data_IF_707915419769
#
_entry.id   IF_707915419769
#
_cell.length_a   1.000
_cell.length_b   1.000
_cell.length_c   1.000
_cell.angle_alpha   90.00
_cell.angle_beta   90.00
_cell.angle_gamma   90.00
#
_symmetry.space_group_name_H-M   'P 1'
#
loop_
_entity.id
_entity.type
_entity.pdbx_description
1 polymer ?
#
# COMPACT_ATOMS: atom_id res chain seq x y z
N UNK A 1 14.52 15.29 -0.63
CA UNK A 1 12.72 15.28 -0.30
C UNK A 1 12.10 16.12 0.06
N UNK A 2 13.20 17.80 0.24
CA UNK A 2 12.24 18.87 0.58
C UNK A 2 11.92 19.70 -0.32
N UNK A 3 12.12 19.10 -2.14
CA UNK A 3 11.59 20.48 -3.28
C UNK A 3 11.07 18.92 -4.01
N UNK A 4 10.45 17.93 -4.00
CA UNK A 4 9.87 16.92 -4.81
C UNK A 4 8.43 16.98 -4.92
N UNK A 5 7.77 17.46 -6.22
CA UNK A 5 5.84 17.51 -6.08
C UNK A 5 5.44 16.06 -5.29
N UNK A 6 4.28 16.64 -4.72
CA UNK A 6 3.29 15.30 -4.74
C UNK A 6 3.54 13.97 -5.81
N UNK A 7 2.93 14.44 -7.10
CA UNK A 7 3.37 13.59 -7.89
C UNK A 7 5.13 12.82 -7.93
N UNK A 8 6.34 13.45 -7.91
CA UNK A 8 6.81 12.59 -7.73
C UNK A 8 7.32 11.91 -6.55
N UNK A 9 6.81 12.32 -5.70
CA UNK A 9 6.78 11.46 -3.91
C UNK A 9 5.83 9.94 -4.36
N UNK A 10 4.72 10.20 -4.97
CA UNK A 10 3.96 8.93 -5.66
C UNK A 10 5.00 8.31 -6.43
N UNK A 11 5.49 8.69 -7.22
CA UNK A 11 6.13 8.08 -8.28
C UNK A 11 7.04 7.40 -7.66
N UNK A 12 7.82 7.88 -6.81
CA UNK A 12 8.99 7.27 -6.52
C UNK A 12 8.83 6.37 -5.40
N UNK A 13 7.93 6.51 -4.61
CA UNK A 13 6.82 5.51 -3.70
C UNK A 13 6.54 4.31 -4.65
N UNK A 14 5.87 4.23 -5.33
CA UNK A 14 5.64 3.19 -6.57
C UNK A 14 6.38 2.29 -6.66
N UNK A 15 7.87 2.98 -7.22
CA UNK A 15 8.75 2.69 -8.19
C UNK A 15 9.78 1.83 -7.10
N UNK A 16 9.58 2.43 -5.57
CA UNK A 16 10.54 1.60 -4.41
C UNK A 16 9.53 0.40 -4.01
N UNK A 17 8.40 0.04 -4.39
CA UNK A 17 7.45 -0.65 -3.47
C UNK A 17 7.12 -1.87 -5.29
N UNK A 18 7.05 -1.31 -6.19
CA UNK A 18 7.00 -2.29 -7.50
C UNK A 18 7.86 -3.33 -7.41
N UNK A 19 9.27 -3.72 -7.42
CA UNK A 19 10.02 -5.01 -6.97
C UNK A 19 9.49 -5.89 -5.90
N UNK A 20 9.33 -5.18 -4.73
CA UNK A 20 8.57 -5.88 -3.37
C UNK A 20 6.91 -6.63 -3.94
N UNK A 21 6.56 -5.86 -4.66
CA UNK A 21 4.65 -6.44 -5.18
C UNK A 21 5.20 -7.12 -6.19
N UNK A 22 5.82 -7.31 -7.04
CA UNK A 22 6.49 -8.14 -8.17
C UNK A 22 7.15 -9.21 -7.51
N UNK A 23 7.77 -9.23 -6.59
CA UNK A 23 8.03 -10.74 -6.07
C UNK A 23 7.41 -11.50 -5.29
N UNK A 24 6.14 -10.83 -4.67
CA UNK A 24 5.22 -11.48 -3.61
C UNK A 24 4.35 -12.27 -4.64
N UNK A 25 3.73 -11.22 -5.62
CA UNK A 25 2.49 -11.67 -6.19
C UNK A 25 2.85 -12.62 -7.53
N UNK A 26 4.56 -12.33 -7.88
CA UNK A 26 5.07 -13.04 -9.15
C UNK A 26 4.96 -14.80 -8.44
N UNK A 27 5.71 -14.54 -6.95
CA UNK A 27 6.34 -15.85 -6.77
C UNK A 27 4.77 -16.76 -6.28
N UNK A 28 3.44 -15.96 -5.79
CA UNK A 28 2.28 -16.29 -5.30
C UNK A 28 1.73 -17.30 -6.58
N UNK A 29 1.96 -16.23 -7.81
CA UNK A 29 1.03 -16.57 -8.65
C UNK A 29 1.67 -17.78 -9.72
N UNK A 30 3.13 -17.85 -9.99
CA UNK A 30 3.67 -18.63 -10.54
C UNK A 30 3.32 -20.68 -9.26
N UNK A 31 3.18 -20.32 -8.03
CA UNK A 31 2.47 -21.18 -6.86
C UNK A 31 1.19 -21.65 -7.69
N UNK A 32 0.25 -20.45 -7.71
CA UNK A 32 -0.91 -21.18 -8.08
C UNK A 32 -1.63 -21.49 -9.33
N UNK A 33 -0.66 -21.26 -10.18
CA UNK A 33 -0.51 -21.54 -12.08
C UNK A 33 -0.38 -23.38 -11.87
N UNK A 34 0.85 -23.39 -10.91
CA UNK A 34 1.24 -25.37 -10.70
C UNK A 34 0.30 -25.23 -9.90
N UNK A 35 -0.78 -25.12 -9.38
CA UNK A 35 -1.64 -25.82 -8.69
C UNK A 35 -3.03 -25.91 -9.91
N UNK A 36 -3.01 -24.77 -10.48
CA UNK A 36 -4.53 -24.56 -11.83
C UNK A 36 -3.95 -25.77 -12.97
N UNK A 37 -2.80 -26.01 -13.28
CA UNK A 37 -2.01 -26.77 -14.10
C UNK A 37 -2.03 -28.29 -13.77
N UNK A 38 -1.45 -28.54 -12.42
CA UNK A 38 -1.39 -29.99 -11.71
C UNK A 38 -1.93 -30.38 -10.78
N UNK A 39 -2.85 -29.69 -10.47
CA UNK A 39 -3.64 -29.96 -8.37
C UNK A 39 -4.68 -30.88 -9.08
N UNK A 40 -5.24 -31.02 -10.19
CA UNK A 40 -6.07 -32.02 -10.56
C UNK A 40 -7.75 -31.55 -10.21
N UNK A 41 -8.68 -31.95 -10.61
CA UNK A 41 -9.95 -31.93 -10.17
C UNK A 41 -10.92 -30.91 -9.13
N UNK A 42 -10.02 -31.52 -7.84
CA UNK A 42 -10.30 -31.19 -6.56
C UNK A 42 -10.16 -29.61 -6.71
N UNK A 43 -9.12 -29.17 -6.74
CA UNK A 43 -8.14 -28.46 -7.38
C UNK A 43 -8.66 -26.64 -7.95
N UNK A 44 -8.80 -27.09 -9.44
CA UNK A 44 -8.93 -26.54 -10.42
C UNK A 44 -9.93 -25.24 -10.11
N UNK A 45 -11.08 -25.55 -9.67
CA UNK A 45 -11.62 -24.42 -9.55
C UNK A 45 -10.87 -23.02 -8.36
N UNK A 46 -10.72 -23.62 -7.47
CA UNK A 46 -10.12 -23.06 -6.06
C UNK A 46 -9.36 -22.29 -6.67
N UNK A 47 -7.86 -22.41 -7.83
CA UNK A 47 -6.91 -22.09 -8.31
C UNK A 47 -7.30 -21.39 -9.59
N UNK A 48 -8.17 -21.84 -9.93
CA UNK A 48 -8.80 -20.52 -11.06
C UNK A 48 -9.52 -19.07 -10.37
N UNK A 49 -10.61 -19.98 -8.92
CA UNK A 49 -10.78 -18.58 -8.16
C UNK A 49 -9.35 -17.89 -7.49
N UNK A 50 -8.59 -17.73 -6.95
CA UNK A 50 -7.00 -17.77 -6.94
C UNK A 50 -6.20 -16.54 -7.55
N UNK A 51 -6.28 -17.80 -9.04
CA UNK A 51 -5.29 -16.93 -9.81
C UNK A 51 -5.94 -15.44 -10.62
N UNK A 52 -7.47 -15.71 -10.43
CA UNK A 52 -8.36 -14.35 -10.82
C UNK A 52 -8.11 -13.31 -9.80
N UNK A 53 -8.37 -13.23 -8.60
CA UNK A 53 -8.03 -12.97 -7.80
C UNK A 53 -7.05 -11.96 -7.48
N UNK A 54 -5.85 -12.72 -7.71
CA UNK A 54 -4.51 -12.17 -7.76
C UNK A 54 -4.35 -11.48 -8.96
N UNK A 55 -4.55 -11.52 -10.12
CA UNK A 55 -4.15 -10.74 -11.43
C UNK A 55 -5.09 -9.44 -10.88
N UNK A 56 -6.34 -9.31 -10.55
CA UNK A 56 -7.57 -7.97 -9.87
C UNK A 56 -6.72 -7.57 -9.04
N UNK A 57 -6.12 -8.09 -7.95
CA UNK A 57 -5.73 -7.59 -6.71
C UNK A 57 -4.46 -6.76 -7.17
N UNK A 58 -3.63 -7.07 -7.37
CA UNK A 58 -1.94 -6.83 -8.12
C UNK A 58 -2.46 -4.96 -8.57
N UNK A 59 -3.36 -5.46 -9.74
CA UNK A 59 -3.48 -4.07 -11.13
C UNK A 59 -4.27 -2.96 -10.20
N UNK A 60 -5.36 -3.60 -9.46
CA UNK A 60 -6.03 -2.50 -8.03
C UNK A 60 -4.62 -1.85 -7.39
N UNK A 61 -4.29 -2.85 -6.46
CA UNK A 61 -3.55 -2.12 -5.27
C UNK A 61 -2.69 -1.08 -5.88
N UNK A 62 -1.99 -1.16 -6.61
CA UNK A 62 -0.85 -0.12 -7.60
C UNK A 62 -1.74 0.82 -8.07
N UNK A 63 -2.22 0.62 -8.98
CA UNK A 63 -2.81 1.58 -10.03
C UNK A 63 -3.58 2.28 -9.63
N UNK A 64 -4.92 1.46 -9.09
CA UNK A 64 -6.53 2.01 -8.60
C UNK A 64 -6.07 3.19 -7.34
N UNK A 65 -5.14 2.49 -6.47
CA UNK A 65 -5.19 3.23 -5.30
C UNK A 65 -4.20 4.77 -5.45
N UNK A 66 -3.08 4.67 -6.39
CA UNK A 66 -2.09 5.55 -6.72
C UNK A 66 -2.80 6.79 -7.48
N UNK A 67 -4.17 6.45 -8.39
CA UNK A 67 -4.64 7.11 -9.44
C UNK A 67 -6.06 7.93 -8.59
N UNK A 68 -6.40 7.63 -7.65
CA UNK A 68 -7.33 7.77 -6.03
C UNK A 68 -7.03 8.64 -5.86
N UNK A 69 -5.59 8.51 -4.70
CA UNK A 69 -4.65 9.28 -3.94
C UNK A 69 -4.24 11.03 -5.26
N UNK A 70 -4.04 10.91 -6.25
CA UNK A 70 -3.67 12.11 -7.43
C UNK A 70 -5.20 12.76 -7.78
N UNK A 71 -6.60 11.96 -7.30
CA UNK A 71 -7.44 12.36 -7.97
C UNK A 71 -7.75 13.27 -6.80
N UNK A 72 -8.02 12.61 -5.05
CA UNK A 72 -8.09 13.51 -4.39
C UNK A 72 -7.20 14.69 -3.99
N UNK A 73 -6.32 14.90 -4.72
CA UNK A 73 -5.31 15.67 -4.49
C UNK A 73 -4.82 15.97 -3.24
N UNK A 74 -4.14 14.63 -2.69
CA UNK A 74 -3.37 14.95 -1.72
C UNK A 74 -2.32 15.57 -1.03
N UNK A 75 -2.36 16.74 -0.51
CA UNK A 75 -1.40 17.25 -0.02
C UNK A 75 -0.48 16.69 0.88
N UNK A 76 0.98 16.84 0.38
CA UNK A 76 2.33 16.85 1.55
C UNK A 76 1.76 16.69 2.96
N UNK A 77 1.33 18.59 3.25
CA UNK A 77 0.23 18.68 4.41
C UNK A 77 -0.49 17.19 4.98
N UNK A 78 -1.13 16.27 4.31
CA UNK A 78 -2.19 15.31 4.71
C UNK A 78 -1.48 14.44 5.04
N UNK A 79 -0.17 14.08 4.66
CA UNK A 79 0.75 13.18 4.72
C UNK A 79 1.50 13.10 5.79
N UNK A 80 1.84 14.67 6.63
CA UNK A 80 2.37 15.07 7.54
C UNK A 80 1.62 15.32 8.83
N UNK A 81 0.66 14.71 9.25
CA UNK A 81 -0.28 14.49 10.58
C UNK A 81 1.06 14.12 11.18
N UNK A 82 1.71 14.87 11.85
CA UNK A 82 2.64 15.12 12.86
C UNK A 82 1.99 13.80 14.01
N UNK A 83 3.02 13.13 14.31
CA UNK A 83 3.00 12.05 15.67
C UNK A 83 3.06 13.08 16.88
N UNK A 84 1.97 13.79 16.76
CA UNK A 84 1.73 14.97 18.29
C UNK A 84 0.49 15.53 18.29
N UNK A 85 -0.41 15.43 19.68
CA UNK A 85 -1.48 15.40 19.96
C UNK A 85 -2.44 14.74 19.85
N UNK A 86 -2.40 13.66 20.29
CA UNK A 86 -3.31 13.03 21.69
C UNK A 86 -1.64 12.40 22.41
N UNK A 87 -1.69 13.65 23.54
CA UNK A 87 -2.40 13.49 24.41
C UNK A 87 -1.96 14.80 25.35
N UNK A 88 -2.53 16.25 24.99
CA UNK A 88 -3.04 17.80 26.16
C UNK A 88 -3.76 17.02 26.84
N UNK A 89 -3.64 16.36 28.30
CA UNK A 89 -4.90 16.27 28.97
C UNK A 89 -5.14 17.44 29.72
N UNK A 90 -5.99 18.11 29.61
CA UNK A 90 -6.41 20.07 30.18
C UNK A 90 -6.25 19.61 32.00
N UNK A 91 -5.82 19.16 32.52
CA UNK A 91 -5.42 19.22 33.46
C UNK A 91 -4.09 18.38 34.38
N UNK A 92 -2.75 19.16 33.88
CA UNK A 92 -1.71 18.89 34.13
C UNK A 92 -1.07 20.35 34.88
N UNK A 93 -1.14 20.63 36.43
CA UNK A 93 -0.72 21.92 36.97
C UNK A 93 0.49 22.28 37.27
N UNK A 94 1.54 21.45 36.46
CA UNK A 94 2.83 22.14 36.19
C UNK A 94 3.81 22.70 34.77
N UNK A 95 2.81 22.90 34.11
CA UNK A 95 3.01 23.29 32.70
C UNK A 95 3.98 24.65 32.40
N UNK A 96 4.42 25.28 33.34
CA UNK A 96 4.95 26.58 34.39
C UNK A 96 6.72 26.26 34.44
N UNK A 97 7.35 25.32 34.45
CA UNK A 97 8.72 25.56 34.60
C UNK A 97 9.48 25.07 33.53
N UNK A 98 10.01 26.74 33.27
CA UNK A 98 11.42 26.46 32.14
C UNK A 98 12.81 26.16 32.75
N UNK A 99 13.00 25.27 32.57
CA UNK A 99 14.68 25.21 32.99
C UNK A 99 15.45 24.78 31.48
#
# INVERSE_FOLDING_TARGET
>A
FRKMTTIQVIDNAITSTISRTIITHGSTQIMVLSMLLFGGPTLHYFAMALTIGILFGIYSSVFVAAAIAMWLGIKREDLVKSVSKKDEDPADPNSGATV
#
